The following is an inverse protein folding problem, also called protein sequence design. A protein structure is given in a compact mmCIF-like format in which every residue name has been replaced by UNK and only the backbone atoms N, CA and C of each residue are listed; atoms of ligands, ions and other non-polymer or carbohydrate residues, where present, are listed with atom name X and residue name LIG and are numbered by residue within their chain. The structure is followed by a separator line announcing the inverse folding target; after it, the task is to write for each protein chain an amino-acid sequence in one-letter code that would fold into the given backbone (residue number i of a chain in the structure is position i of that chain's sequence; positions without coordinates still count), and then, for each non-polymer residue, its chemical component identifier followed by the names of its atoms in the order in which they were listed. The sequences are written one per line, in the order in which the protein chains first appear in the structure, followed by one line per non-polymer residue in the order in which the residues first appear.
data_IF_323310105715
#
_entry.id   IF_323310105715
#
_cell.length_a   1.000
_cell.length_b   1.000
_cell.length_c   1.000
_cell.angle_alpha   90.00
_cell.angle_beta   90.00
_cell.angle_gamma   90.00
#
_symmetry.space_group_name_H-M   'P 1'
#
loop_
_entity.id
_entity.type
_entity.pdbx_description
1 polymer ?
#
# COMPACT_ATOMS: atom_id res chain seq x y z
N UNK A 1 5.25 12.87 4.33
CA UNK A 1 4.79 14.27 4.65
C UNK A 1 3.89 14.97 3.30
N UNK A 2 3.48 15.55 3.65
CA UNK A 2 2.54 16.30 3.11
C UNK A 2 2.79 16.53 1.67
N UNK A 3 1.83 16.47 0.29
CA UNK A 3 2.49 16.77 -1.31
C UNK A 3 4.15 17.93 -1.30
N UNK A 4 4.63 17.56 -1.77
CA UNK A 4 5.37 18.29 -2.23
C UNK A 4 4.54 19.64 -3.36
N UNK A 5 5.93 20.64 -3.97
CA UNK A 5 5.97 21.27 -5.21
C UNK A 5 4.79 22.42 -4.47
N UNK A 6 4.65 23.14 -3.15
CA UNK A 6 3.79 23.75 -2.77
C UNK A 6 2.12 22.79 -2.36
N UNK A 7 2.26 22.33 -2.37
CA UNK A 7 0.70 22.06 -2.60
C UNK A 7 0.17 21.14 -4.11
N UNK A 8 0.83 21.19 -4.90
CA UNK A 8 0.50 20.82 -6.82
C UNK A 8 0.70 19.18 -6.78
N UNK A 9 1.77 18.66 -5.60
CA UNK A 9 1.70 17.01 -5.88
C UNK A 9 1.82 16.45 -7.11
N UNK A 10 2.59 17.28 -8.02
CA UNK A 10 2.68 16.51 -9.52
C UNK A 10 3.80 15.81 -10.04
N UNK A 11 4.47 14.84 -8.86
CA UNK A 11 5.25 13.68 -8.69
C UNK A 11 4.62 12.78 -7.53
N UNK A 12 3.70 13.10 -6.82
CA UNK A 12 3.42 12.59 -5.51
C UNK A 12 2.20 11.81 -5.70
N UNK A 13 2.39 10.51 -5.02
CA UNK A 13 1.43 9.36 -4.88
C UNK A 13 0.72 8.86 -4.19
N UNK A 14 -0.84 8.50 -3.87
CA UNK A 14 -1.84 7.98 -3.27
C UNK A 14 -0.86 7.30 -2.26
N UNK A 15 0.24 7.03 -1.91
CA UNK A 15 0.87 5.69 -1.35
C UNK A 15 1.39 6.38 0.32
N UNK A 16 0.23 7.05 0.96
CA UNK A 16 0.39 6.78 2.23
C UNK A 16 0.77 5.67 2.96
N UNK A 17 1.28 5.62 4.04
CA UNK A 17 1.64 4.55 4.66
C UNK A 17 1.53 2.93 3.99
N UNK A 18 2.30 3.81 2.63
CA UNK A 18 2.97 2.22 1.97
C UNK A 18 4.36 1.98 2.77
N UNK A 19 4.69 0.71 2.01
CA UNK A 19 5.64 0.50 1.91
C UNK A 19 6.45 -0.82 0.84
N UNK A 20 7.66 -0.76 0.79
CA UNK A 20 8.72 -1.66 -0.02
C UNK A 20 9.31 -2.84 1.05
N UNK A 21 9.67 -3.56 0.10
CA UNK A 21 10.12 -4.89 1.33
C UNK A 21 11.07 -5.65 -0.10
N UNK A 22 12.59 -5.49 0.22
CA UNK A 22 13.14 -6.07 -0.43
C UNK A 22 14.14 -7.20 0.56
N UNK A 23 14.88 -8.37 0.24
CA UNK A 23 15.50 -9.29 0.97
C UNK A 23 16.48 -10.05 0.04
N UNK A 24 17.71 -10.56 0.28
CA UNK A 24 18.75 -10.67 -0.24
C UNK A 24 18.92 -10.12 -1.62
N UNK A 25 18.52 -8.72 -1.76
CA UNK A 25 18.45 -8.43 -3.32
C UNK A 25 17.51 -8.61 -4.12
N UNK A 26 16.62 -8.86 -3.55
CA UNK A 26 14.83 -9.61 -4.60
C UNK A 26 13.74 -8.39 -3.90
N UNK A 27 13.40 -7.63 -4.52
CA UNK A 27 12.02 -7.26 -4.07
C UNK A 27 11.07 -7.75 -3.93
N UNK A 28 10.63 -8.08 -3.11
CA UNK A 28 9.19 -8.61 -2.78
C UNK A 28 7.47 -7.89 -2.60
N UNK A 29 7.79 -6.17 -1.74
CA UNK A 29 6.39 -5.81 -2.33
C UNK A 29 6.94 -4.89 -2.56
N UNK A 30 6.63 -4.12 -3.87
CA UNK A 30 7.37 -3.28 -4.25
C UNK A 30 6.06 -2.07 -4.78
N UNK A 31 6.78 -0.84 -4.89
CA UNK A 31 6.00 0.52 -5.74
C UNK A 31 5.15 0.13 -7.39
N UNK A 32 4.76 0.54 -7.89
CA UNK A 32 4.11 -0.01 -8.84
C UNK A 32 4.93 1.11 -9.84
N UNK A 33 5.48 2.38 -9.60
CA UNK A 33 6.31 2.85 -10.13
C UNK A 33 5.30 3.69 -11.21
N UNK A 34 5.84 4.55 -11.71
CA UNK A 34 5.06 5.86 -12.55
C UNK A 34 4.68 5.47 -13.74
N UNK A 35 5.20 4.56 -14.50
CA UNK A 35 5.08 4.17 -15.97
C UNK A 35 5.18 5.26 -16.90
N UNK A 36 4.01 6.18 -17.22
CA UNK A 36 4.37 7.21 -18.19
C UNK A 36 3.60 8.33 -17.43
N UNK A 37 4.12 9.85 -18.36
CA UNK A 37 3.61 11.15 -17.94
C UNK A 37 2.51 11.59 -18.58
N UNK A 38 2.89 12.57 -19.64
CA UNK A 38 1.61 13.31 -20.27
C UNK A 38 0.69 12.21 -21.83
N UNK A 39 1.58 11.47 -22.05
CA UNK A 39 0.94 10.86 -23.24
C UNK A 39 -0.33 9.86 -22.59
N UNK A 40 0.00 9.42 -21.70
CA UNK A 40 -1.80 8.44 -21.36
C UNK A 40 -2.04 8.29 -19.76
N UNK A 41 -2.26 10.10 -19.52
CA UNK A 41 -2.96 9.99 -17.98
C UNK A 41 -3.56 8.76 -17.48
N UNK A 42 -4.45 8.21 -18.19
CA UNK A 42 -5.21 7.10 -17.85
C UNK A 42 -4.41 6.01 -16.28
N UNK A 43 -3.19 5.85 -17.48
CA UNK A 43 -2.14 4.86 -16.92
C UNK A 43 -0.97 5.79 -15.64
N UNK A 44 -0.94 6.77 -16.14
CA UNK A 44 -0.44 7.22 -14.85
C UNK A 44 -1.38 7.61 -13.51
N UNK A 45 -2.53 8.12 -13.49
CA UNK A 45 -3.15 8.14 -12.77
C UNK A 45 -3.65 6.98 -11.81
N UNK A 46 -3.67 5.68 -12.50
CA UNK A 46 -4.21 4.52 -11.87
C UNK A 46 -2.99 3.70 -11.21
N UNK A 47 -1.70 3.96 -11.61
CA UNK A 47 -0.55 3.87 -11.05
C UNK A 47 -0.06 4.47 -9.58
N UNK A 48 -0.72 6.26 -9.97
CA UNK A 48 -0.33 6.78 -8.45
C UNK A 48 -1.46 6.44 -8.08
N UNK A 49 -3.10 6.29 -8.05
CA UNK A 49 -3.76 5.78 -7.34
C UNK A 49 -3.59 4.86 -6.35
N UNK A 50 -4.61 5.10 -5.14
CA UNK A 50 -4.08 4.36 -3.52
C UNK A 50 -4.18 2.85 -4.04
N UNK A 51 -5.05 2.25 -4.97
CA UNK A 51 -5.13 1.29 -4.96
C UNK A 51 -4.45 0.71 -5.67
N UNK A 52 -2.70 1.06 -6.22
CA UNK A 52 -2.10 0.66 -6.44
C UNK A 52 -0.89 0.54 -5.79
N UNK A 53 -0.75 0.75 -4.15
CA UNK A 53 0.54 0.93 -3.40
C UNK A 53 -0.23 0.02 -2.17
N UNK A 54 0.74 -0.46 -1.29
CA UNK A 54 1.11 -1.16 -0.58
C UNK A 54 0.07 -0.62 0.78
N UNK A 55 -0.45 -0.16 0.89
CA UNK A 55 -1.69 0.33 1.99
C UNK A 55 -2.87 -0.24 1.92
N UNK A 56 -3.80 0.85 2.78
CA UNK A 56 -5.22 0.78 2.85
C UNK A 56 -6.18 1.89 1.84
N UNK A 57 -7.25 1.28 1.37
CA UNK A 57 -8.12 1.93 0.41
C UNK A 57 -9.29 2.20 1.80
N UNK A 58 -10.01 3.14 1.80
CA UNK A 58 -11.16 3.34 2.77
C UNK A 58 -12.52 3.68 1.62
N UNK A 59 -13.53 2.97 1.48
CA UNK A 59 -14.44 3.62 0.75
C UNK A 59 -14.35 3.36 -0.60
N UNK A 60 -13.27 2.77 -0.99
CA UNK A 60 -13.44 2.89 -2.33
C UNK A 60 -12.47 4.41 -2.94
N UNK A 61 -12.50 5.47 -2.23
CA UNK A 61 -11.84 6.80 -2.38
C UNK A 61 -10.30 6.65 -1.93
N UNK A 62 -9.92 8.22 -2.95
CA UNK A 62 -8.12 7.65 -2.62
C UNK A 62 -8.13 8.80 -1.78
N UNK A 63 -6.85 8.48 -1.30
CA UNK A 63 -6.18 9.09 0.10
C UNK A 63 -6.20 11.09 -0.56
N UNK A 64 -5.77 11.16 -1.83
CA UNK A 64 -6.19 12.55 -2.20
C UNK A 64 -6.33 12.31 -3.59
N UNK A 65 -7.24 13.63 -3.71
CA UNK A 65 -8.36 13.46 -4.90
C UNK A 65 -7.08 14.10 -6.01
N UNK A 66 -7.22 13.17 -7.26
CA UNK A 66 -6.98 13.38 -8.61
C UNK A 66 -7.69 15.24 -9.19
N UNK A 67 -6.97 16.00 -9.45
CA UNK A 67 -7.66 17.52 -10.12
C UNK A 67 -8.24 16.50 -10.83
N UNK A 68 -9.88 17.49 -11.05
CA UNK A 68 -10.49 16.95 -12.47
C UNK A 68 -10.44 17.93 -12.98
N UNK A 69 -9.90 19.34 -13.74
CA UNK A 69 -10.30 20.27 -14.51
C UNK A 69 -8.80 19.89 -15.47
N UNK A 70 -8.68 18.72 -15.97
CA UNK A 70 -7.48 18.76 -16.73
C UNK A 70 -6.27 19.00 -16.46
N UNK A 71 -6.12 19.07 -15.44
CA UNK A 71 -4.65 19.38 -14.37
C UNK A 71 -3.69 18.41 -14.53
N UNK A 72 -2.96 18.17 -15.48
CA UNK A 72 -2.50 16.62 -15.79
C UNK A 72 -1.47 16.16 -14.77
N UNK A 73 -1.14 16.96 -13.63
CA UNK A 73 -0.38 16.19 -12.29
C UNK A 73 -0.85 16.69 -11.05
N UNK A 74 -1.47 17.10 -11.49
CA UNK A 74 -2.25 17.65 -10.07
C UNK A 74 -2.76 16.43 -8.88
N UNK A 75 -2.64 16.70 -7.62
CA UNK A 75 -3.28 15.72 -6.44
C UNK A 75 -3.44 17.00 -5.41
N UNK A 76 -5.00 16.89 -4.99
CA UNK A 76 -5.36 17.48 -3.97
C UNK A 76 -4.52 17.55 -2.59
N UNK A 77 -4.18 17.90 -2.34
CA UNK A 77 -3.97 18.02 -0.53
C UNK A 77 -5.09 18.00 0.63
N UNK A 78 -5.43 16.75 0.44
CA UNK A 78 -6.38 16.79 1.03
C UNK A 78 -5.92 16.00 3.00
N UNK A 79 -4.49 15.29 2.16
CA UNK A 79 -4.03 14.56 3.97
C UNK A 79 -3.21 16.00 4.40
N UNK A 80 -3.77 16.76 5.70
CA UNK A 80 -3.51 17.99 5.99
C UNK A 80 -2.41 17.59 7.17
N UNK A 81 -2.84 16.26 7.85
CA UNK A 81 -2.30 15.60 9.24
C UNK A 81 -1.58 14.29 8.71
N UNK A 82 -0.45 13.64 9.13
CA UNK A 82 0.69 12.73 8.91
C UNK A 82 1.63 12.85 9.72
N UNK A 83 1.76 11.67 10.37
CA UNK A 83 2.69 11.38 11.72
C UNK A 83 3.22 10.01 11.68
N UNK A 84 4.28 10.20 11.94
CA UNK A 84 5.33 9.08 11.90
C UNK A 84 6.37 8.85 13.01
N UNK A 85 6.19 8.13 13.81
CA UNK A 85 7.12 8.04 15.30
C UNK A 85 7.91 6.23 14.44
N UNK A 86 8.82 6.38 14.93
CA UNK A 86 9.91 4.84 15.04
C UNK A 86 10.54 5.41 15.93
N UNK A 87 10.84 4.01 16.65
CA UNK A 87 11.44 3.50 18.26
C UNK A 87 12.00 1.75 17.74
N UNK A 88 13.46 2.14 17.69
CA UNK A 88 14.51 0.69 17.56
C UNK A 88 14.39 0.39 19.71
N UNK A 89 14.20 -1.15 19.87
CA UNK A 89 14.27 -1.57 21.25
C UNK A 89 15.16 -2.67 21.07
N UNK A 90 16.53 -2.60 21.47
CA UNK A 90 16.87 -3.90 21.30
C UNK A 90 17.01 -4.48 19.59
N UNK A 91 16.36 -5.87 19.96
CA UNK A 91 16.25 -6.36 18.58
C UNK A 91 14.75 -6.60 17.45
N UNK A 92 14.14 -4.97 17.75
CA UNK A 92 12.70 -4.88 17.88
C UNK A 92 12.86 -3.80 17.31
N UNK A 93 11.83 -3.36 15.97
CA UNK A 93 11.57 -1.94 15.70
C UNK A 93 10.20 -1.62 15.51
N UNK A 94 9.63 -0.62 15.83
CA UNK A 94 8.60 -0.58 15.89
C UNK A 94 8.00 0.84 15.20
N UNK A 95 6.98 1.00 14.62
CA UNK A 95 6.75 2.46 13.65
C UNK A 95 4.93 2.36 13.72
N UNK A 96 4.80 3.36 14.30
CA UNK A 96 2.96 4.41 14.36
C UNK A 96 3.40 5.03 13.63
N UNK A 97 2.00 5.20 12.74
CA UNK A 97 2.30 6.28 11.52
C UNK A 97 0.48 5.98 11.38
N UNK A 98 0.04 7.32 10.86
CA UNK A 98 -1.30 7.59 10.67
C UNK A 98 -1.46 9.14 9.70
N UNK A 99 -2.66 8.92 9.00
CA UNK A 99 -2.94 10.05 8.36
C UNK A 99 -4.51 10.55 8.25
N UNK A 100 -4.70 11.68 8.18
CA UNK A 100 -6.54 12.27 7.82
C UNK A 100 -6.80 12.07 6.37
N UNK A 101 -6.17 11.32 5.10
CA UNK A 101 -6.38 11.76 4.03
C UNK A 101 -8.20 11.36 3.65
N UNK A 102 -8.62 10.19 4.76
CA UNK A 102 -10.23 9.91 4.75
C UNK A 102 -11.15 10.72 5.83
N UNK A 103 -10.61 11.95 6.15
CA UNK A 103 -11.72 12.48 6.74
C UNK A 103 -12.85 13.67 6.33
N UNK A 104 -12.54 13.44 4.93
CA UNK A 104 -13.24 14.43 4.38
C UNK A 104 -14.24 13.74 3.49
N UNK A 105 -15.58 14.07 2.78
CA UNK A 105 -16.65 13.75 1.81
C UNK A 105 -17.64 13.00 2.91
N UNK A 106 -17.68 13.30 4.57
CA UNK A 106 -18.48 12.68 5.52
C UNK A 106 -18.37 11.38 5.87
N UNK A 107 -16.58 10.88 5.45
CA UNK A 107 -16.43 9.91 5.38
C UNK A 107 -15.81 9.49 7.20
N UNK A 108 -15.43 10.79 7.32
CA UNK A 108 -14.94 11.04 9.07
C UNK A 108 -14.16 10.13 9.73
N UNK A 109 -13.36 9.07 8.67
CA UNK A 109 -12.37 8.39 9.01
C UNK A 109 -10.71 8.49 8.78
N UNK A 110 -9.61 7.79 9.71
CA UNK A 110 -8.39 8.16 9.57
C UNK A 110 -7.05 7.22 9.47
N UNK A 111 -7.01 6.40 8.82
CA UNK A 111 -5.67 5.18 8.88
C UNK A 111 -4.88 5.29 9.49
N UNK A 112 -4.69 4.25 10.50
CA UNK A 112 -3.35 4.33 11.35
C UNK A 112 -2.90 2.89 11.06
N UNK A 113 -1.20 3.00 10.94
CA UNK A 113 -0.53 1.64 10.57
C UNK A 113 0.00 1.37 11.42
N UNK A 114 0.46 0.56 12.36
CA UNK A 114 1.64 0.04 13.06
C UNK A 114 2.69 -1.35 12.11
N UNK A 115 3.62 -0.92 12.73
CA UNK A 115 4.54 -2.10 12.23
C UNK A 115 5.67 -2.32 13.11
N UNK A 116 5.24 -3.48 13.68
CA UNK A 116 6.43 -4.34 14.45
C UNK A 116 7.75 -5.08 13.42
N UNK A 117 8.90 -5.14 13.57
CA UNK A 117 9.74 -6.22 13.27
C UNK A 117 10.73 -6.62 13.89
N UNK A 118 10.54 -7.72 14.03
CA UNK A 118 11.70 -8.56 15.02
C UNK A 118 12.93 -8.84 14.11
N UNK A 119 14.27 -8.63 14.77
CA UNK A 119 15.41 -8.73 14.04
C UNK A 119 15.43 -10.47 14.24
N UNK A 120 15.46 -10.61 15.20
CA UNK A 120 15.50 -12.38 15.11
C UNK A 120 14.49 -13.18 15.31
N UNK A 121 13.55 -12.86 14.89
CA UNK A 121 12.40 -14.09 13.95
C UNK A 121 11.76 -13.85 12.06
N UNK A 122 13.12 -12.63 11.84
CA UNK A 122 12.89 -12.02 10.43
C UNK A 122 11.33 -12.13 10.20
N UNK A 123 10.34 -11.19 10.86
CA UNK A 123 9.08 -11.42 10.91
C UNK A 123 8.67 -9.89 11.43
N UNK A 124 7.66 -9.42 10.29
CA UNK A 124 6.76 -8.37 10.26
C UNK A 124 5.31 -8.38 11.21
N UNK A 125 4.87 -7.61 12.19
CA UNK A 125 3.94 -7.35 12.58
C UNK A 125 3.11 -6.25 11.85
N UNK A 126 2.27 -6.13 10.94
CA UNK A 126 1.51 -4.59 10.44
C UNK A 126 0.30 -4.97 11.07
N UNK A 127 -0.27 -3.95 11.66
CA UNK A 127 -1.55 -3.67 12.14
C UNK A 127 -2.01 -2.65 11.53
N UNK A 128 -3.19 -2.48 10.69
CA UNK A 128 -3.84 -1.60 9.65
C UNK A 128 -5.31 -1.64 10.82
N UNK A 129 -5.76 -0.35 11.28
CA UNK A 129 -6.74 -0.01 12.09
C UNK A 129 -7.27 1.39 11.37
N UNK A 130 -8.31 1.71 11.02
CA UNK A 130 -9.53 2.86 10.38
C UNK A 130 -10.06 3.04 11.45
N UNK A 131 -10.05 4.01 12.00
CA UNK A 131 -10.98 5.00 13.05
C UNK A 131 -11.78 5.16 12.32
N UNK A 132 -13.24 5.29 12.22
CA UNK A 132 -14.24 5.70 11.44
C UNK A 132 -15.69 6.04 12.53
N UNK A 133 -16.61 7.27 12.91
CA UNK A 133 -17.86 7.36 13.00
C UNK A 133 -18.42 6.44 12.48
N UNK A 134 -18.67 6.02 11.24
CA UNK A 134 -19.54 4.79 10.50
C UNK A 134 -18.94 3.68 10.15
N UNK A 135 -19.79 2.68 10.01
CA UNK A 135 -18.88 1.46 9.35
C UNK A 135 -18.85 1.69 7.88
N UNK A 136 -17.58 1.84 7.71
CA UNK A 136 -16.67 1.88 6.48
C UNK A 136 -16.25 0.37 5.61
N UNK A 137 -16.67 0.07 4.67
CA UNK A 137 -15.59 -1.00 4.00
C UNK A 137 -14.26 -0.52 3.27
N UNK A 138 -13.66 -1.05 3.84
CA UNK A 138 -11.87 -1.21 3.90
C UNK A 138 -11.17 -1.97 3.14
N UNK A 139 -10.46 -1.65 2.27
CA UNK A 139 -9.08 -2.69 1.59
C UNK A 139 -8.00 -2.50 1.68
N UNK A 140 -7.09 -3.69 2.31
CA UNK A 140 -5.97 -3.43 2.61
C UNK A 140 -5.23 -4.17 0.96
N UNK A 141 -4.06 -3.61 0.44
CA UNK A 141 -3.83 -3.77 -0.89
C UNK A 141 -2.09 -4.24 -0.38
N UNK A 142 -1.56 -5.28 -1.38
CA UNK A 142 -0.37 -5.69 -1.15
C UNK A 142 -0.18 -5.85 -2.94
N UNK A 143 1.25 -5.30 -3.60
CA UNK A 143 1.61 -5.57 -4.57
C UNK A 143 3.23 -6.28 -4.46
N UNK A 144 3.18 -7.42 -4.93
CA UNK A 144 3.99 -8.42 -4.95
C UNK A 144 4.70 -8.24 -6.35
N UNK A 145 6.34 -8.54 -6.44
CA UNK A 145 6.91 -8.85 -7.29
C UNK A 145 7.05 -9.96 -7.93
N UNK A 146 6.79 -10.50 -9.52
CA UNK A 146 7.07 -11.90 -9.51
C UNK A 146 8.33 -11.92 -10.42
N UNK A 147 9.06 -12.76 -10.05
CA UNK A 147 10.34 -13.10 -10.40
C UNK A 147 10.01 -14.41 -11.41
N UNK A 148 11.23 -14.39 -12.55
CA UNK A 148 10.70 -15.99 -13.11
C UNK A 148 10.39 -17.39 -12.99
N UNK A 149 10.97 -17.28 -11.42
CA UNK A 149 10.50 -18.29 -10.80
C UNK A 149 9.60 -18.37 -9.83
N UNK A 150 8.95 -17.62 -10.00
CA UNK A 150 7.72 -16.66 -9.11
C UNK A 150 6.96 -17.93 -8.82
N UNK A 151 6.62 -17.99 -7.37
CA UNK A 151 5.64 -19.46 -6.69
C UNK A 151 4.85 -19.10 -6.11
N UNK A 152 3.19 -18.89 -5.90
CA UNK A 152 2.15 -18.59 -5.36
C UNK A 152 1.53 -19.71 -4.55
N UNK A 153 1.10 -20.53 -3.19
CA UNK A 153 0.20 -21.23 -2.69
C UNK A 153 -0.39 -20.44 -1.89
N UNK A 154 -1.60 -20.49 -2.45
CA UNK A 154 -3.40 -20.08 -1.16
C UNK A 154 -2.97 -20.89 0.09
N UNK A 155 -3.42 -20.80 1.30
CA UNK A 155 -3.29 -21.08 2.79
C UNK A 155 -4.53 -20.55 2.96
N UNK A 156 -5.25 -21.30 4.17
CA UNK A 156 -6.93 -21.09 4.78
C UNK A 156 -6.19 -19.56 4.91
N UNK A 157 -5.44 -18.47 5.43
CA UNK A 157 -5.35 -17.66 6.04
C UNK A 157 -4.87 -16.56 5.33
N UNK A 158 -3.72 -16.81 4.42
CA UNK A 158 -2.77 -16.20 3.84
C UNK A 158 -2.27 -16.67 2.07
N UNK A 159 -1.39 -16.63 2.22
CA UNK A 159 -0.31 -17.23 0.60
C UNK A 159 1.04 -17.55 1.36
N UNK A 160 1.50 -18.51 0.57
CA UNK A 160 3.33 -18.77 0.52
C UNK A 160 3.56 -17.93 -0.85
N UNK A 161 5.04 -17.52 -0.53
CA UNK A 161 5.47 -17.74 -2.29
C UNK A 161 6.99 -18.26 -1.35
N UNK A 162 7.85 -18.21 -2.40
CA UNK A 162 9.60 -18.50 -2.79
C UNK A 162 10.13 -17.34 -1.41
N UNK A 163 9.92 -16.82 -1.03
CA UNK A 163 10.22 -15.79 -0.41
C UNK A 163 9.77 -15.40 0.77
N UNK A 164 8.48 -15.42 1.19
CA UNK A 164 7.32 -14.79 2.26
C UNK A 164 6.55 -15.82 2.68
N UNK A 165 5.75 -16.11 4.28
CA UNK A 165 4.76 -16.62 4.57
C UNK A 165 3.81 -15.21 4.63
N UNK A 166 2.76 -15.26 4.41
CA UNK A 166 2.13 -14.15 4.45
C UNK A 166 0.54 -14.22 5.17
N UNK A 167 -0.12 -14.48 6.39
CA UNK A 167 -1.25 -14.22 7.00
C UNK A 167 -1.69 -13.47 7.50
N UNK A 168 -3.24 -13.02 7.15
CA UNK A 168 -3.79 -12.46 7.59
C UNK A 168 -4.39 -12.63 9.27
N UNK A 169 -5.33 -11.75 9.64
CA UNK A 169 -6.06 -12.00 11.18
C UNK A 169 -7.36 -12.85 11.12
N UNK A 170 -7.71 -12.09 9.70
CA UNK A 170 -9.44 -12.21 9.54
C UNK A 170 -9.28 -13.15 8.39
N UNK A 171 -9.95 -13.77 8.07
CA UNK A 171 -10.81 -15.29 7.32
C UNK A 171 -11.68 -14.53 6.08
N UNK A 172 -11.69 -13.66 5.77
CA UNK A 172 -12.80 -13.54 5.01
C UNK A 172 -11.37 -13.65 3.64
N UNK A 173 -11.63 -14.25 2.69
CA UNK A 173 -11.28 -14.33 1.26
C UNK A 173 -10.34 -13.04 0.80
N UNK A 174 -9.29 -13.33 0.79
CA UNK A 174 -8.66 -12.58 -0.43
C UNK A 174 -8.72 -12.38 -1.98
N UNK A 175 -8.23 -11.39 -2.49
CA UNK A 175 -8.22 -11.32 -4.01
C UNK A 175 -6.81 -11.28 -4.75
N UNK A 176 -6.60 -11.89 -5.36
CA UNK A 176 -5.04 -12.17 -6.75
C UNK A 176 -5.41 -11.48 -7.57
N UNK A 177 -5.07 -10.88 -8.49
CA UNK A 177 -5.13 -9.89 -9.82
C UNK A 177 -3.67 -9.38 -10.10
N UNK A 178 -3.23 -9.61 -11.59
CA UNK A 178 -2.11 -9.31 -12.31
C UNK A 178 -2.59 -7.48 -12.24
N UNK A 179 -1.41 -6.97 -11.82
CA UNK A 179 -1.69 -5.60 -12.13
C UNK A 179 -0.20 -5.05 -12.68
N UNK A 180 -0.66 -3.56 -13.55
CA UNK A 180 0.58 -3.01 -14.41
C UNK A 180 1.30 -2.36 -13.10
N UNK A 181 2.78 -3.01 -13.29
CA UNK A 181 4.02 -2.62 -12.93
C UNK A 181 4.79 -1.54 -13.81
N UNK A 182 5.39 -0.51 -13.80
CA UNK A 182 6.33 -0.09 -14.38
C UNK A 182 8.17 0.37 -13.81
N UNK A 183 8.91 -0.69 -13.77
CA UNK A 183 10.22 -0.86 -12.99
C UNK A 183 11.18 0.55 -14.03
N UNK A 184 11.13 1.27 -14.45
CA UNK A 184 11.43 2.46 -14.87
C UNK A 184 10.08 3.03 -15.79
N UNK A 185 10.39 4.55 -16.09
CA UNK A 185 10.13 5.27 -17.26
C UNK A 185 9.68 4.72 -18.45
N UNK A 186 8.81 4.95 -19.19
CA UNK A 186 8.55 3.83 -20.47
C UNK A 186 8.16 2.84 -19.97
N UNK A 187 8.36 1.73 -19.35
CA UNK A 187 8.40 0.71 -19.26
C UNK A 187 7.04 0.06 -18.71
N UNK A 188 6.84 -0.64 -19.08
CA UNK A 188 4.73 -1.21 -18.60
C UNK A 188 5.35 -2.79 -18.31
N UNK A 189 4.36 -3.24 -17.72
CA UNK A 189 4.28 -4.91 -17.61
C UNK A 189 3.20 -5.12 -16.85
N UNK A 190 2.40 -5.73 -17.23
CA UNK A 190 0.87 -6.78 -16.63
C UNK A 190 0.96 -7.92 -16.28
N UNK A 191 2.23 -8.47 -16.41
CA UNK A 191 2.38 -9.73 -16.16
C UNK A 191 3.77 -10.21 -14.72
N UNK A 192 4.36 -9.08 -13.99
CA UNK A 192 5.37 -8.78 -13.32
C UNK A 192 5.15 -8.59 -12.04
N UNK A 193 3.94 -8.19 -11.86
CA UNK A 193 3.13 -8.09 -10.29
C UNK A 193 1.57 -8.55 -10.36
N UNK A 194 1.61 -8.88 -9.13
CA UNK A 194 -0.03 -9.29 -8.64
C UNK A 194 0.10 -7.99 -7.56
N UNK A 195 -1.35 -7.81 -7.55
CA UNK A 195 -1.72 -7.12 -6.35
C UNK A 195 -2.74 -7.45 -5.50
N UNK A 196 -2.49 -8.07 -4.55
CA UNK A 196 -3.46 -9.26 -3.45
C UNK A 196 -4.01 -7.54 -2.88
N UNK A 197 -5.34 -7.97 -3.03
CA UNK A 197 -6.60 -7.22 -1.76
C UNK A 197 -7.36 -8.10 -0.78
N UNK A 198 -7.81 -7.88 -0.06
CA UNK A 198 -8.50 -7.99 0.93
C UNK A 198 -9.91 -7.28 1.56
N UNK A 199 -10.53 -7.35 1.72
CA UNK A 199 -11.45 -6.25 2.45
C UNK A 199 -11.55 -6.87 4.34
N UNK A 200 -11.45 -5.11 4.87
CA UNK A 200 -11.97 -5.10 6.11
C UNK A 200 -12.89 -4.16 7.09
N UNK A 201 -13.51 -4.14 7.82
CA UNK A 201 -14.09 -3.03 8.35
C UNK A 201 -13.28 -1.55 9.38
N UNK A 202 -12.78 -2.91 10.48
CA UNK A 202 -12.34 -1.51 11.34
C UNK A 202 -10.65 -1.65 11.41
N UNK A 203 -10.28 -3.38 12.05
CA UNK A 203 -8.63 -3.50 12.25
C UNK A 203 -8.78 -5.16 11.14
N UNK A 204 -6.98 -5.26 10.69
CA UNK A 204 -6.65 -6.19 10.05
C UNK A 204 -5.05 -6.45 10.87
N UNK A 205 -4.64 -7.22 10.69
CA UNK A 205 -3.38 -7.25 11.24
C UNK A 205 -2.99 -8.51 10.21
N UNK A 206 -1.64 -8.09 9.98
CA UNK A 206 -1.32 -9.05 8.42
C UNK A 206 0.37 -9.56 9.60
N UNK A 207 1.18 -10.85 9.38
CA UNK A 207 2.21 -10.83 9.62
C UNK A 207 2.75 -11.81 8.52
N UNK A 208 3.92 -10.93 8.48
CA UNK A 208 4.65 -11.80 7.36
C UNK A 208 6.28 -12.15 7.96
N UNK A 209 6.47 -13.04 7.55
CA UNK A 209 7.68 -14.13 7.64
C UNK A 209 8.18 -14.10 6.71
N UNK A 210 10.10 -14.34 6.80
CA UNK A 210 10.80 -13.76 5.51
C UNK A 210 11.08 -15.28 5.63
N UNK A 211 10.92 -15.71 4.20
CA UNK A 211 11.64 -17.69 4.55
C UNK A 211 13.21 -17.11 3.95
N UNK A 212 13.78 -17.89 4.53
CA UNK A 212 15.43 -17.96 4.10
C UNK A 212 15.52 -19.21 3.54
#
# INVERSE_FOLDING_TARGET
GLNGQKGNGGHCHNDRLSFTLSYKNEDIFIDPGTGVYTPFPEIRDKLRSTNSHNTVRVAKVEQNEFYKNGYLFGINENITQIIVNAIQNGQAINIEAWHNGYQRNDLGAIHKRTVQYSLTKKEFIICDFVEQKKELESELIFILKKNDDFYLEKTAKGFITNAVNLEFSSSTGFVIKECIYSPTYGMLSSDKALRISLSFKRSITTRIEILT
#
